data_IF_741284126454
#
_entry.id   IF_741284126454
#
_cell.length_a   1.000
_cell.length_b   1.000
_cell.length_c   1.000
_cell.angle_alpha   90.00
_cell.angle_beta   90.00
_cell.angle_gamma   90.00
#
_symmetry.space_group_name_H-M   'P 1'
#
loop_
_entity.id
_entity.type
_entity.pdbx_description
1 polymer ?
#
# COMPACT_ATOMS: atom_id res chain seq x y z
N UNK A 1 -22.08 -3.83 7.92
CA UNK A 1 -23.49 -4.40 7.34
C UNK A 1 -23.22 -3.96 5.59
N UNK A 2 -23.32 -4.02 4.27
CA UNK A 2 -22.96 -3.18 3.78
C UNK A 2 -24.21 -3.20 3.02
N UNK A 3 -24.02 -1.63 2.87
CA UNK A 3 -25.48 -1.23 2.17
C UNK A 3 -26.10 -1.53 0.90
N UNK A 4 -27.37 -2.23 1.20
CA UNK A 4 -27.48 -2.40 0.16
C UNK A 4 -28.13 -0.86 -0.67
N UNK A 5 -27.14 -0.98 -2.14
CA UNK A 5 -27.72 -0.07 -3.19
C UNK A 5 -28.52 -0.37 -4.30
N UNK A 6 -29.81 0.60 -3.94
CA UNK A 6 -30.67 0.32 -5.47
C UNK A 6 -30.63 1.07 -6.86
N UNK A 7 -29.36 1.88 -6.35
CA UNK A 7 -28.97 2.72 -7.60
C UNK A 7 -27.38 2.43 -8.09
N UNK A 8 -27.09 2.94 -9.54
CA UNK A 8 -25.70 3.43 -9.94
C UNK A 8 -25.15 4.07 -9.04
N UNK A 9 -25.67 5.20 -8.82
CA UNK A 9 -25.25 6.47 -8.26
C UNK A 9 -25.05 6.10 -6.87
N UNK A 10 -25.65 5.76 -6.21
CA UNK A 10 -25.52 5.01 -4.95
C UNK A 10 -24.67 4.11 -4.66
N UNK A 11 -23.97 3.57 -5.62
CA UNK A 11 -22.98 2.19 -6.02
C UNK A 11 -21.63 3.34 -5.34
N UNK A 12 -21.61 4.18 -6.62
CA UNK A 12 -20.28 5.07 -6.59
C UNK A 12 -20.22 5.84 -5.23
N UNK A 13 -21.53 6.45 -4.82
CA UNK A 13 -21.49 7.11 -3.31
C UNK A 13 -20.54 6.34 -2.56
N UNK A 14 -20.84 5.46 -2.11
CA UNK A 14 -20.35 4.42 -1.49
C UNK A 14 -18.78 3.84 -1.73
N UNK A 15 -18.32 4.01 -2.91
CA UNK A 15 -17.30 3.62 -3.53
C UNK A 15 -16.30 4.70 -3.17
N UNK A 16 -17.15 5.78 -3.49
CA UNK A 16 -16.13 7.20 -2.94
C UNK A 16 -15.77 7.71 -1.87
N UNK A 17 -17.16 6.97 -0.74
CA UNK A 17 -16.65 7.05 0.74
C UNK A 17 -15.93 6.31 0.93
N UNK A 18 -15.28 4.98 0.59
CA UNK A 18 -14.11 3.88 0.61
C UNK A 18 -13.27 4.40 0.34
N UNK A 19 -12.83 5.02 -0.93
CA UNK A 19 -11.84 5.58 -1.39
C UNK A 19 -11.16 7.01 -0.39
N UNK A 20 -12.03 7.57 -0.30
CA UNK A 20 -11.31 8.56 0.72
C UNK A 20 -11.01 8.20 2.59
N UNK A 21 -11.38 6.62 2.26
CA UNK A 21 -10.96 6.07 3.68
C UNK A 21 -9.43 4.94 3.06
N UNK A 22 -9.49 4.68 1.98
CA UNK A 22 -8.41 3.97 1.62
C UNK A 22 -7.00 5.09 1.41
N UNK A 23 -7.68 6.39 0.99
CA UNK A 23 -6.09 7.00 0.36
C UNK A 23 -5.99 7.47 2.24
N UNK A 24 -6.67 7.67 3.26
CA UNK A 24 -6.58 8.42 4.34
C UNK A 24 -5.26 6.91 5.00
N UNK A 25 -5.64 5.56 4.96
CA UNK A 25 -5.07 4.72 5.55
C UNK A 25 -3.72 4.94 4.55
N UNK A 26 -3.61 4.71 3.23
CA UNK A 26 -2.45 4.53 2.04
C UNK A 26 -1.39 5.74 2.96
N UNK A 27 -1.65 7.25 3.03
CA UNK A 27 -0.89 8.30 3.47
C UNK A 27 -0.33 7.93 5.13
N UNK A 28 -0.96 6.69 5.70
CA UNK A 28 -0.70 7.12 7.28
C UNK A 28 -0.28 5.72 6.79
N UNK A 29 0.15 4.72 5.79
CA UNK A 29 1.11 3.29 5.98
C UNK A 29 2.41 3.99 5.16
N UNK A 30 1.86 5.05 4.24
CA UNK A 30 3.52 6.06 3.85
C UNK A 30 4.32 6.59 4.64
N UNK A 31 3.79 6.96 5.80
CA UNK A 31 4.34 7.56 7.36
C UNK A 31 5.23 6.57 7.82
N UNK A 32 4.69 5.63 7.87
CA UNK A 32 5.35 4.02 8.11
C UNK A 32 6.87 3.72 7.81
N UNK A 33 6.15 3.99 6.23
CA UNK A 33 7.32 3.40 5.28
C UNK A 33 8.42 4.40 5.12
N UNK A 34 8.15 5.76 5.24
CA UNK A 34 9.34 7.10 5.06
C UNK A 34 9.58 7.13 6.86
N UNK A 35 9.20 6.07 7.29
CA UNK A 35 10.21 6.00 9.27
C UNK A 35 11.22 5.11 8.75
N UNK A 36 10.73 3.64 8.22
CA UNK A 36 11.52 2.24 7.84
C UNK A 36 12.52 2.82 7.43
N UNK A 37 12.40 3.40 6.24
CA UNK A 37 13.43 3.96 5.42
C UNK A 37 14.49 5.00 6.66
N UNK A 38 14.40 5.24 7.56
CA UNK A 38 15.64 6.00 8.10
C UNK A 38 16.07 4.91 9.52
N UNK A 39 15.45 3.18 9.26
CA UNK A 39 16.48 2.43 9.67
C UNK A 39 17.29 1.57 8.87
N UNK A 40 17.19 2.09 7.70
CA UNK A 40 17.58 1.18 6.32
C UNK A 40 18.92 2.00 6.06
N UNK A 41 20.14 1.11 6.48
CA UNK A 41 21.67 2.20 6.32
C UNK A 41 22.08 1.57 4.49
N UNK A 42 21.32 0.72 3.98
CA UNK A 42 21.99 0.54 2.38
C UNK A 42 20.52 0.18 1.68
N UNK A 43 21.13 0.33 0.43
CA UNK A 43 20.04 0.49 -0.85
C UNK A 43 19.30 -1.00 -0.81
N UNK A 44 19.83 -2.30 -0.38
CA UNK A 44 19.56 -3.64 -0.67
C UNK A 44 18.42 -3.74 0.62
N UNK A 45 18.33 -2.92 1.51
CA UNK A 45 17.41 -2.94 2.81
C UNK A 45 15.91 -2.65 2.31
N UNK A 46 16.02 -1.63 1.18
CA UNK A 46 15.05 -0.95 0.39
C UNK A 46 13.81 -1.88 -0.44
N UNK A 47 14.06 -2.85 -0.67
CA UNK A 47 13.62 -3.93 -1.71
C UNK A 47 12.90 -4.38 -1.11
N UNK A 48 13.75 -5.58 -0.13
CA UNK A 48 13.27 -6.37 0.80
C UNK A 48 12.62 -7.58 0.59
N UNK A 49 12.96 -8.28 -0.20
CA UNK A 49 11.69 -9.16 -1.40
C UNK A 49 11.26 -10.13 -0.05
N UNK A 50 12.21 -10.75 0.81
CA UNK A 50 10.97 -11.53 1.63
C UNK A 50 10.10 -11.11 2.77
N UNK A 51 9.95 -9.50 2.81
CA UNK A 51 8.93 -8.95 3.85
C UNK A 51 8.45 -8.67 2.49
N UNK A 52 8.33 -8.64 1.70
CA UNK A 52 6.97 -8.35 0.64
C UNK A 52 6.69 -9.32 0.91
N UNK A 53 6.97 -10.67 0.32
CA UNK A 53 6.10 -11.98 0.39
C UNK A 53 5.48 -12.40 1.24
N UNK A 54 5.97 -12.13 2.87
CA UNK A 54 5.49 -11.83 4.01
C UNK A 54 4.06 -11.09 4.59
N UNK A 55 4.28 -9.83 3.86
CA UNK A 55 3.18 -9.08 3.92
C UNK A 55 2.07 -9.85 2.96
N UNK A 56 2.51 -9.94 1.50
CA UNK A 56 1.68 -10.61 0.55
C UNK A 56 0.89 -12.19 1.14
N UNK A 57 1.33 -12.89 2.03
CA UNK A 57 0.58 -13.95 2.10
C UNK A 57 0.12 -13.36 3.34
N UNK A 58 0.18 -12.94 4.12
CA UNK A 58 -0.47 -12.03 5.56
C UNK A 58 -1.93 -11.42 4.66
N UNK A 59 -1.73 -10.78 3.55
CA UNK A 59 -3.20 -9.79 3.37
C UNK A 59 -3.89 -10.85 2.57
N UNK A 60 -3.41 -12.15 1.85
CA UNK A 60 -3.91 -12.96 1.16
C UNK A 60 -5.04 -13.62 2.33
N UNK A 61 -4.26 -14.66 3.12
CA UNK A 61 -5.07 -15.21 4.47
C UNK A 61 -5.80 -14.13 5.29
N UNK A 62 -6.03 -12.83 5.42
CA UNK A 62 -7.02 -12.11 5.48
C UNK A 62 -8.28 -11.62 4.60
N UNK A 63 -7.81 -11.55 2.92
CA UNK A 63 -8.48 -11.45 2.05
C UNK A 63 -9.74 -13.02 2.49
N UNK A 64 -9.42 -13.83 2.73
CA UNK A 64 -10.02 -15.02 3.21
C UNK A 64 -11.18 -14.96 3.97
N UNK A 65 -10.54 -14.34 5.70
CA UNK A 65 -11.43 -13.94 6.34
C UNK A 65 -12.21 -12.56 6.09
N UNK A 66 -12.08 -11.73 5.36
CA UNK A 66 -13.04 -10.79 5.26
C UNK A 66 -14.30 -11.10 4.23
N UNK A 67 -13.81 -12.27 3.38
CA UNK A 67 -14.49 -12.41 2.23
C UNK A 67 -14.30 -11.79 1.22
N UNK A 68 -12.91 -11.15 1.08
CA UNK A 68 -12.13 -10.32 -0.50
C UNK A 68 -11.56 -11.27 -1.24
N UNK A 69 -11.58 -11.23 -2.33
CA UNK A 69 -10.86 -12.46 -3.15
C UNK A 69 -9.18 -11.94 -2.79
N UNK A 70 -8.40 -13.25 -2.65
CA UNK A 70 -6.95 -13.06 -2.72
C UNK A 70 -6.40 -12.37 -3.57
N UNK A 71 -6.75 -12.86 -4.77
CA UNK A 71 -5.75 -12.60 -6.28
C UNK A 71 -6.26 -11.11 -6.43
N UNK A 72 -6.97 -10.14 -6.19
CA UNK A 72 -7.27 -9.20 -6.36
C UNK A 72 -6.22 -8.41 -5.04
N UNK A 73 -6.57 -9.00 -4.04
CA UNK A 73 -6.41 -8.15 -2.88
C UNK A 73 -4.46 -8.28 -2.98
N UNK A 74 -3.92 -9.24 -3.62
CA UNK A 74 -2.36 -9.59 -4.21
C UNK A 74 -2.29 -8.60 -4.81
N UNK A 75 -2.54 -8.29 -5.91
CA UNK A 75 -2.65 -7.41 -6.91
C UNK A 75 -2.17 -5.90 -6.42
N UNK A 76 -3.76 -5.30 -5.57
CA UNK A 76 -3.21 -4.31 -5.20
C UNK A 76 -1.94 -4.16 -4.17
N UNK A 77 -2.10 -5.29 -3.43
CA UNK A 77 -0.88 -4.70 -2.36
C UNK A 77 0.77 -4.96 -3.27
N UNK A 78 1.01 -5.66 -4.11
CA UNK A 78 1.96 -5.77 -4.77
C UNK A 78 2.39 -4.16 -5.57
N UNK A 79 1.33 -3.89 -6.20
CA UNK A 79 1.42 -2.41 -6.81
C UNK A 79 1.45 -1.26 -5.58
N UNK A 80 0.85 -1.34 -4.77
CA UNK A 80 1.53 -0.54 -3.48
C UNK A 80 2.57 -0.36 -2.91
N UNK A 81 2.90 -1.84 -2.91
CA UNK A 81 4.37 -1.77 -2.21
C UNK A 81 5.47 -1.33 -3.22
N UNK A 82 5.60 -1.80 -4.42
CA UNK A 82 6.34 -1.10 -5.36
C UNK A 82 5.91 0.07 -5.82
N UNK A 83 4.88 1.20 -5.69
CA UNK A 83 5.34 2.44 -5.50
C UNK A 83 5.69 3.09 -4.58
N UNK A 84 5.49 2.36 -3.18
CA UNK A 84 6.18 2.63 -2.36
C UNK A 84 8.28 2.89 -2.36
N UNK A 85 8.20 1.94 -2.71
CA UNK A 85 10.06 1.19 -2.63
C UNK A 85 9.95 2.29 -4.17
N UNK A 86 9.44 2.65 -5.03
CA UNK A 86 9.81 3.44 -5.95
C UNK A 86 9.58 4.96 -5.33
N UNK A 87 8.59 5.48 -4.35
CA UNK A 87 9.23 6.83 -4.15
C UNK A 87 10.32 6.95 -2.93
N UNK A 88 10.30 5.64 -2.18
CA UNK A 88 11.92 6.02 -1.65
C UNK A 88 13.19 6.19 -2.05
N UNK A 89 13.30 5.41 -3.21
CA UNK A 89 14.51 5.40 -4.21
C UNK A 89 14.50 6.70 -4.80
N UNK A 90 13.41 7.37 -5.03
CA UNK A 90 13.15 8.87 -5.68
C UNK A 90 14.13 9.59 -4.57
N UNK A 91 13.50 9.55 -3.40
CA UNK A 91 13.69 10.55 -2.22
C UNK A 91 15.49 10.57 -1.77
N UNK A 92 15.89 9.35 -1.86
CA UNK A 92 17.15 9.11 -1.52
C UNK A 92 18.22 9.62 -3.11
N UNK A 93 17.53 9.56 -4.17
CA UNK A 93 18.46 9.36 -4.80
C UNK A 93 18.77 11.53 -5.37
N UNK A 94 17.18 12.03 -4.67
CA UNK A 94 17.31 13.91 -4.73
C UNK A 94 18.10 14.01 -3.59
N UNK A 95 18.13 13.48 -2.52
CA UNK A 95 19.38 13.75 -0.99
C UNK A 95 20.45 13.21 -1.85
N UNK A 96 21.08 12.59 -2.47
CA UNK A 96 22.44 12.28 -2.74
C UNK A 96 23.06 13.67 -3.71
N UNK A 97 21.78 14.01 -4.83
CA UNK A 97 22.01 15.04 -5.58
C UNK A 97 22.42 16.26 -5.03
N UNK A 98 21.22 17.20 -3.79
CA UNK A 98 21.42 17.49 -3.45
C UNK A 98 22.55 18.53 -2.81
N UNK A 99 23.55 17.64 -2.54
CA UNK A 99 25.14 17.86 -1.63
C UNK A 99 26.40 17.31 -2.63
N UNK A 100 26.07 17.79 -3.23
CA UNK A 100 27.05 17.72 -4.58
C UNK A 100 26.83 19.24 -5.32
#
# INVERSE_FOLDING_TARGET
MAVTCTTLEQVRENIDRLDRQIVALLAERGSFVSQAARFKKDSDGVKAPQRVEQVINKVRELSHTLGANPDVTEQVYRAMISAFIQQELAEHAALTQSTT
#
